data_IF_755672271221
#
_entry.id   IF_755672271221
#
_cell.length_a   1.000
_cell.length_b   1.000
_cell.length_c   1.000
_cell.angle_alpha   90.00
_cell.angle_beta   90.00
_cell.angle_gamma   90.00
#
_symmetry.space_group_name_H-M   'P 1'
#
loop_
_entity.id
_entity.type
_entity.pdbx_description
1 polymer ?
#
# COMPACT_ATOMS: atom_id res chain seq x y z
N UNK A 1 14.52 2.25 -7.61
CA UNK A 1 15.58 3.07 -8.27
C UNK A 1 14.48 4.56 -7.43
N UNK A 2 14.99 4.43 -6.49
CA UNK A 2 14.55 6.10 -5.08
C UNK A 2 14.66 7.69 -6.13
N UNK A 3 13.82 8.32 -6.13
CA UNK A 3 13.53 9.49 -6.67
C UNK A 3 14.83 10.21 -5.87
N UNK A 4 15.11 10.92 -7.12
CA UNK A 4 16.07 12.13 -6.69
C UNK A 4 15.27 13.44 -5.74
N UNK A 5 16.17 13.96 -5.06
CA UNK A 5 15.81 14.89 -4.04
C UNK A 5 14.86 15.73 -4.46
N UNK A 6 14.66 16.46 -5.82
CA UNK A 6 13.64 17.54 -6.45
C UNK A 6 12.62 16.50 -7.39
N UNK A 7 12.51 15.25 -6.71
CA UNK A 7 11.00 15.03 -7.75
C UNK A 7 10.22 14.12 -6.86
N UNK A 8 8.91 15.40 -7.22
CA UNK A 8 7.97 14.41 -5.91
C UNK A 8 7.83 13.18 -6.13
N UNK A 9 7.83 12.89 -4.64
CA UNK A 9 6.83 11.06 -4.99
C UNK A 9 5.65 11.21 -3.59
N UNK A 10 4.61 10.39 -3.54
CA UNK A 10 3.83 9.94 -2.72
C UNK A 10 3.61 8.42 -3.12
N UNK A 11 2.02 8.57 -2.59
CA UNK A 11 1.30 7.19 -2.89
C UNK A 11 0.88 6.80 -4.06
N UNK A 12 1.29 6.08 -5.19
CA UNK A 12 0.61 5.13 -6.21
C UNK A 12 -1.16 5.24 -5.58
N UNK A 13 -1.75 5.99 -6.72
CA UNK A 13 -3.00 6.44 -6.52
C UNK A 13 -3.76 4.78 -7.09
N UNK A 14 -3.22 4.22 -7.99
CA UNK A 14 -3.98 2.36 -8.13
C UNK A 14 -3.95 1.79 -7.41
N UNK A 15 -2.56 1.60 -6.57
CA UNK A 15 -2.36 0.34 -5.60
C UNK A 15 -3.42 0.68 -4.41
N UNK A 16 -3.48 1.44 -4.74
CA UNK A 16 -4.77 1.61 -3.06
C UNK A 16 -5.92 1.55 -3.56
N UNK A 17 -6.53 2.09 -4.67
CA UNK A 17 -7.71 2.30 -4.61
C UNK A 17 -8.44 1.10 -5.48
N UNK A 18 -6.88 -0.09 -6.14
CA UNK A 18 -7.58 -1.36 -6.33
C UNK A 18 -8.02 -2.09 -5.56
N UNK A 19 -7.27 -2.23 -4.38
CA UNK A 19 -7.08 -2.70 -2.98
C UNK A 19 -8.77 -2.36 -2.42
N UNK A 20 -9.06 -1.01 -2.20
CA UNK A 20 -10.31 -0.88 -1.48
C UNK A 20 -11.30 -1.20 -2.42
N UNK A 21 -11.09 -0.98 -3.88
CA UNK A 21 -12.63 -1.42 -4.86
C UNK A 21 -12.92 -3.20 -4.63
N UNK A 22 -11.87 -3.62 -4.37
CA UNK A 22 -12.06 -5.48 -4.11
C UNK A 22 -13.35 -5.67 -2.26
N UNK A 23 -12.69 -4.74 -1.63
CA UNK A 23 -13.63 -4.64 -0.23
C UNK A 23 -15.12 -3.99 -0.20
N UNK A 24 -14.85 -3.00 -0.88
CA UNK A 24 -16.31 -2.36 -0.73
C UNK A 24 -17.40 -3.03 -1.77
N UNK A 25 -16.97 -4.35 -2.47
CA UNK A 25 -18.01 -4.94 -2.90
C UNK A 25 -18.36 -6.20 -1.77
N UNK A 26 -17.63 -6.04 -0.16
CA UNK A 26 -17.73 -7.13 0.84
C UNK A 26 -17.96 -6.49 2.11
N UNK A 27 -18.49 -5.39 2.27
CA UNK A 27 -19.29 -4.89 3.47
C UNK A 27 -17.98 -4.72 4.43
N UNK A 28 -16.49 -4.88 3.66
CA UNK A 28 -15.32 -4.22 4.86
C UNK A 28 -15.47 -2.71 4.39
N UNK A 29 -15.08 -2.70 6.37
CA UNK A 29 -15.04 -1.13 6.87
C UNK A 29 -13.29 -0.93 6.57
N UNK A 30 -12.97 0.21 5.46
CA UNK A 30 -11.55 0.20 5.67
C UNK A 30 -11.29 2.27 6.23
N UNK A 31 -10.13 2.22 6.96
CA UNK A 31 -10.05 3.23 7.51
C UNK A 31 -8.44 3.69 6.88
N UNK A 32 -8.27 4.91 6.24
CA UNK A 32 -7.16 5.32 5.47
C UNK A 32 -5.99 6.14 7.25
N UNK A 33 -4.88 5.18 7.04
CA UNK A 33 -3.96 5.99 8.08
C UNK A 33 -2.82 6.59 7.22
N UNK A 34 -2.05 7.09 7.62
CA UNK A 34 -0.48 8.16 6.93
C UNK A 34 0.45 7.95 8.08
N UNK A 35 1.77 8.14 7.52
CA UNK A 35 2.97 7.82 8.83
C UNK A 35 2.31 9.59 9.70
N UNK A 36 1.97 10.72 9.54
CA UNK A 36 1.62 12.21 9.70
C UNK A 36 0.27 12.34 9.90
N UNK A 37 -0.64 11.53 9.38
CA UNK A 37 -2.13 11.71 9.62
C UNK A 37 -1.76 12.46 8.24
N UNK A 38 -3.34 13.31 8.13
CA UNK A 38 -3.71 14.21 7.25
C UNK A 38 -3.76 14.46 6.01
N UNK A 39 -2.82 15.24 5.07
CA UNK A 39 -2.75 15.18 3.68
C UNK A 39 -1.61 14.12 3.06
N UNK A 40 -2.56 13.15 2.42
CA UNK A 40 -1.33 12.05 1.82
C UNK A 40 -1.08 12.67 0.17
N UNK A 41 0.57 13.15 -0.06
CA UNK A 41 0.58 13.49 -1.28
C UNK A 41 0.38 12.02 -2.25
N UNK A 42 0.39 12.38 -3.18
CA UNK A 42 0.02 11.08 -4.43
C UNK A 42 1.53 11.63 -5.37
N UNK A 43 1.55 10.58 -6.03
CA UNK A 43 2.94 10.29 -6.53
C UNK A 43 2.24 11.28 -8.08
N UNK A 44 2.73 11.69 -8.49
CA UNK A 44 2.13 12.88 -9.93
C UNK A 44 2.53 11.65 -11.15
N UNK A 45 3.14 10.68 -11.09
CA UNK A 45 3.71 9.47 -11.92
C UNK A 45 2.33 8.84 -11.49
N UNK A 46 2.09 8.45 -10.86
CA UNK A 46 0.73 7.79 -10.66
C UNK A 46 -0.48 8.24 -11.38
N UNK A 47 -0.63 9.73 -11.37
CA UNK A 47 -1.48 10.23 -12.06
C UNK A 47 -1.22 10.69 -13.56
N UNK A 48 -0.66 9.65 -14.55
CA UNK A 48 -0.61 9.72 -15.77
C UNK A 48 -1.35 10.26 -16.82
N UNK A 49 -1.34 10.16 -18.05
CA UNK A 49 -2.32 10.94 -18.97
C UNK A 49 -3.55 10.10 -18.70
N UNK A 50 -3.67 9.20 -18.51
CA UNK A 50 -5.30 7.94 -18.54
C UNK A 50 -5.45 7.00 -17.35
N UNK A 51 -6.24 7.43 -16.62
CA UNK A 51 -6.20 6.71 -14.88
C UNK A 51 -7.20 5.43 -15.73
N UNK A 52 -6.98 4.23 -15.09
CA UNK A 52 -7.91 3.06 -15.22
C UNK A 52 -9.42 3.58 -15.16
N UNK A 53 -10.60 2.66 -15.04
CA UNK A 53 -11.83 3.14 -14.38
C UNK A 53 -11.86 3.31 -12.94
N UNK A 54 -10.95 2.08 -12.36
CA UNK A 54 -11.31 2.35 -10.88
C UNK A 54 -10.76 3.56 -10.49
N UNK A 55 -9.55 3.59 -10.85
CA UNK A 55 -8.80 4.33 -9.93
C UNK A 55 -9.09 5.84 -10.45
N UNK A 56 -9.55 6.33 -11.53
CA UNK A 56 -10.01 7.33 -12.28
C UNK A 56 -11.56 7.98 -11.17
N UNK A 57 -12.05 6.87 -11.20
CA UNK A 57 -13.75 7.26 -10.20
C UNK A 57 -13.69 7.61 -8.60
N UNK A 58 -12.57 6.82 -8.04
CA UNK A 58 -11.93 7.39 -6.65
C UNK A 58 -11.13 8.48 -7.10
N UNK A 59 -10.17 9.28 -7.82
CA UNK A 59 -9.88 10.18 -7.83
C UNK A 59 -10.67 11.13 -8.23
N UNK A 60 -11.69 10.93 -8.87
CA UNK A 60 -12.75 11.94 -9.16
C UNK A 60 -14.02 12.17 -7.94
N UNK A 61 -13.71 11.61 -7.10
CA UNK A 61 -14.95 11.24 -5.73
C UNK A 61 -14.57 12.26 -5.25
N UNK A 62 -15.28 13.00 -4.39
CA UNK A 62 -14.41 14.31 -3.16
C UNK A 62 -14.61 13.92 -2.14
N UNK A 63 -15.40 12.32 -1.68
CA UNK A 63 -15.27 11.80 -0.29
C UNK A 63 -13.80 10.86 -0.01
N UNK A 64 -13.66 10.33 -1.26
CA UNK A 64 -12.32 9.48 -1.39
C UNK A 64 -11.22 10.51 -1.22
N UNK A 65 -10.99 10.93 -1.90
CA UNK A 65 -9.83 12.68 -2.20
C UNK A 65 -10.51 13.43 -0.94
N UNK A 66 -11.28 13.45 0.05
CA UNK A 66 -11.47 14.50 1.70
C UNK A 66 -11.10 13.24 2.18
N UNK A 67 -10.87 11.92 2.20
CA UNK A 67 -10.53 10.86 3.06
C UNK A 67 -8.98 11.20 3.33
N UNK A 68 -8.30 11.00 1.89
CA UNK A 68 -6.89 10.84 1.63
C UNK A 68 -6.32 12.40 1.72
N UNK A 69 -7.13 13.66 1.43
CA UNK A 69 -6.68 14.99 2.69
C UNK A 69 -6.67 15.07 3.90
N UNK A 70 -7.56 13.62 4.99
CA UNK A 70 -7.40 14.07 6.61
C UNK A 70 -7.60 12.56 7.15
N UNK A 71 -6.11 11.79 6.48
CA UNK A 71 -5.98 10.50 6.78
C UNK A 71 -5.50 10.72 8.61
N UNK A 72 -6.03 9.36 9.02
CA UNK A 72 -5.98 9.31 10.41
C UNK A 72 -4.32 9.07 10.58
N UNK A 73 -3.48 9.69 11.86
CA UNK A 73 -2.50 9.37 12.54
C UNK A 73 -1.96 8.06 13.03
N UNK A 74 -1.37 7.51 12.96
CA UNK A 74 -1.14 5.41 13.50
C UNK A 74 -1.34 5.88 15.10
N UNK A 75 -1.35 7.10 15.71
CA UNK A 75 -1.49 6.78 17.36
C UNK A 75 -3.04 6.95 17.78
N UNK A 76 -4.08 7.03 16.49
CA UNK A 76 -5.35 7.37 16.31
C UNK A 76 -5.82 5.65 16.54
N UNK A 77 -5.28 4.96 15.48
CA UNK A 77 -5.46 3.65 15.59
C UNK A 77 -5.17 2.87 16.75
N UNK A 78 -6.83 2.04 16.98
CA UNK A 78 -6.75 0.88 17.62
C UNK A 78 -6.58 -0.38 16.64
N UNK A 79 -5.31 -1.13 17.39
CA UNK A 79 -5.11 -2.28 16.57
C UNK A 79 -6.03 -3.31 16.95
N UNK A 80 -6.36 -3.50 18.11
CA UNK A 80 -7.89 -4.05 18.47
C UNK A 80 -8.72 -4.12 17.37
N UNK A 81 -9.32 -2.77 17.40
CA UNK A 81 -10.58 -3.01 16.28
C UNK A 81 -10.45 -3.67 14.94
N UNK A 82 -8.89 -3.85 14.65
CA UNK A 82 -8.40 -4.19 12.96
C UNK A 82 -8.28 -5.48 12.74
N UNK A 83 -9.11 -6.20 11.41
CA UNK A 83 -8.13 -7.89 10.73
C UNK A 83 -7.45 -7.74 10.39
N UNK A 84 -7.34 -6.69 9.72
CA UNK A 84 -5.72 -6.51 8.67
C UNK A 84 -5.02 -5.06 8.82
N UNK A 85 -4.14 -4.75 8.65
CA UNK A 85 -3.21 -4.00 7.52
C UNK A 85 -2.69 -4.27 6.21
N UNK A 86 -2.63 -3.21 5.42
CA UNK A 86 -2.24 -2.98 4.10
C UNK A 86 -1.33 -2.04 3.90
N UNK A 87 -0.24 -2.08 3.43
CA UNK A 87 0.79 -1.43 3.27
C UNK A 87 0.68 -0.94 1.23
N UNK A 88 0.22 0.04 0.95
CA UNK A 88 -0.06 0.56 -0.43
C UNK A 88 1.33 1.06 -0.46
N UNK A 89 1.93 0.90 -1.65
CA UNK A 89 3.21 1.50 -2.55
C UNK A 89 3.40 3.18 -2.89
N UNK A 90 4.21 3.29 -4.10
CA UNK A 90 4.64 4.63 -4.79
C UNK A 90 6.14 5.06 -3.74
N UNK A 91 6.81 5.64 -4.46
CA UNK A 91 7.70 5.87 -3.83
C UNK A 91 8.16 6.66 -2.50
N UNK A 92 7.09 7.00 -1.84
CA UNK A 92 7.12 7.65 -0.79
C UNK A 92 7.29 7.10 0.29
N UNK A 93 6.61 5.83 0.28
CA UNK A 93 6.81 4.82 1.35
C UNK A 93 7.81 4.38 1.81
N UNK A 94 9.05 4.52 1.21
CA UNK A 94 10.46 4.29 1.40
C UNK A 94 11.24 5.28 2.35
N UNK A 95 10.93 6.30 2.37
CA UNK A 95 11.36 7.31 3.27
C UNK A 95 10.58 7.38 4.85
N UNK A 96 9.31 7.16 4.65
CA UNK A 96 8.43 7.39 6.02
C UNK A 96 8.19 5.58 6.61
N UNK A 97 7.51 4.85 6.01
CA UNK A 97 7.13 3.61 6.27
C UNK A 97 7.85 2.53 7.28
N UNK A 98 9.32 2.79 7.11
CA UNK A 98 10.79 2.01 7.19
C UNK A 98 10.69 1.93 8.91
N UNK A 99 10.91 3.06 9.01
CA UNK A 99 11.32 3.76 10.54
C UNK A 99 10.13 4.29 11.36
N UNK A 100 8.86 4.03 10.88
CA UNK A 100 7.61 4.45 11.72
C UNK A 100 7.57 3.61 12.87
N UNK A 101 7.90 3.59 14.00
CA UNK A 101 7.35 3.02 15.29
C UNK A 101 6.29 2.52 15.81
N UNK A 102 5.22 3.64 15.32
CA UNK A 102 3.65 3.25 15.57
C UNK A 102 3.36 2.39 14.29
N UNK A 103 3.37 2.45 13.42
CA UNK A 103 3.13 1.63 11.80
C UNK A 103 3.25 -0.14 12.49
N UNK A 104 4.66 -0.22 13.19
CA UNK A 104 5.43 -1.18 13.01
C UNK A 104 4.39 -1.47 14.08
N UNK A 105 3.82 -1.22 15.58
CA UNK A 105 3.16 -1.49 16.37
C UNK A 105 2.03 -2.23 16.14
N UNK A 106 1.10 -1.38 15.43
CA UNK A 106 0.23 -1.77 15.03
C UNK A 106 0.26 -2.99 13.88
N UNK A 107 1.15 -3.16 13.17
CA UNK A 107 1.13 -4.32 12.40
C UNK A 107 1.62 -5.71 13.36
N UNK A 108 2.27 -5.23 14.23
CA UNK A 108 2.49 -6.30 15.26
C UNK A 108 1.32 -6.75 15.80
N UNK A 109 0.54 -5.73 16.58
CA UNK A 109 -0.70 -6.24 17.51
C UNK A 109 -1.61 -6.59 16.44
N UNK A 110 -1.61 -6.59 15.37
CA UNK A 110 -2.61 -7.61 14.29
C UNK A 110 -1.94 -8.77 13.97
N UNK A 111 -1.11 -8.48 13.76
CA UNK A 111 -0.39 -10.32 13.59
C UNK A 111 -0.56 -11.06 14.66
N UNK A 112 -0.11 -10.77 15.88
CA UNK A 112 -0.29 -11.37 17.27
C UNK A 112 -1.16 -12.07 17.34
N UNK A 113 -2.51 -10.90 17.22
CA UNK A 113 -3.49 -11.88 17.44
C UNK A 113 -4.57 -12.41 16.04
N UNK A 114 -3.53 -13.02 15.15
CA UNK A 114 -3.81 -13.63 14.13
C UNK A 114 -4.05 -13.09 12.85
N UNK A 115 -4.23 -11.67 13.06
CA UNK A 115 -4.62 -10.85 11.58
C UNK A 115 -3.70 -11.25 10.60
N UNK A 116 -3.84 -10.43 9.67
CA UNK A 116 -3.36 -10.04 7.94
C UNK A 116 -2.46 -8.67 8.24
N UNK A 117 -1.38 -8.84 7.56
CA UNK A 117 -0.25 -7.62 7.28
C UNK A 117 -0.15 -8.43 6.00
N UNK A 118 0.54 -7.39 5.01
CA UNK A 118 0.03 -6.94 3.71
C UNK A 118 0.63 -6.15 3.37
N UNK A 119 0.94 -6.37 2.15
CA UNK A 119 2.27 -5.02 1.25
C UNK A 119 2.13 -5.18 -0.17
N UNK A 120 2.56 -4.00 -0.55
CA UNK A 120 2.27 -4.11 -1.94
C UNK A 120 3.41 -2.95 -2.74
N UNK A 121 4.32 -3.48 -3.86
CA UNK A 121 4.98 -2.62 -4.54
C UNK A 121 6.52 -2.23 -3.80
N UNK A 122 6.68 -0.88 -3.10
CA UNK A 122 7.47 -0.19 -2.16
C UNK A 122 6.97 -0.40 -0.62
N UNK A 123 5.54 -0.27 -0.60
CA UNK A 123 5.38 -0.51 0.90
C UNK A 123 5.37 -1.61 1.08
N UNK A 124 6.13 -3.08 0.71
CA UNK A 124 6.98 -4.12 1.63
C UNK A 124 7.70 -3.28 2.44
N UNK A 125 8.74 -2.18 2.66
CA UNK A 125 9.47 -0.85 2.95
C UNK A 125 8.85 -1.33 4.58
N UNK A 126 7.83 -0.93 4.50
CA UNK A 126 7.07 -1.02 6.37
C UNK A 126 7.78 -2.54 6.56
N UNK A 127 7.73 -3.53 6.18
CA UNK A 127 7.55 -4.68 6.81
C UNK A 127 9.29 -5.17 7.15
N UNK A 128 10.15 -4.36 6.76
CA UNK A 128 11.74 -4.21 7.03
C UNK A 128 12.18 -4.59 7.89
N UNK A 129 11.43 -3.27 8.97
CA UNK A 129 12.26 -3.35 10.36
C UNK A 129 11.11 -4.16 11.24
N UNK A 130 9.89 -4.59 11.02
CA UNK A 130 9.37 -5.18 11.67
C UNK A 130 9.99 -6.43 12.62
N UNK A 131 10.31 -6.60 13.72
CA UNK A 131 10.74 -7.59 14.63
C UNK A 131 9.85 -8.42 15.62
N UNK A 132 10.13 -9.86 15.72
CA UNK A 132 9.60 -10.38 17.21
C UNK A 132 10.20 -9.85 18.30
N UNK A 133 9.94 -10.31 19.42
CA UNK A 133 10.00 -9.72 20.47
C UNK A 133 11.71 -10.26 21.53
N UNK A 134 11.85 -11.07 20.47
CA UNK A 134 12.97 -11.88 20.56
C UNK A 134 14.52 -11.28 19.74
N UNK A 135 14.21 -9.99 18.97
CA UNK A 135 14.56 -9.56 17.54
C UNK A 135 14.99 -10.21 16.53
N UNK A 136 14.45 -11.30 15.73
CA UNK A 136 14.72 -11.67 14.82
C UNK A 136 13.25 -11.00 13.87
N UNK A 137 13.86 -11.12 12.69
CA UNK A 137 13.40 -10.34 11.80
C UNK A 137 11.92 -10.77 11.33
N UNK A 138 10.60 -10.48 11.22
CA UNK A 138 9.71 -10.89 11.45
C UNK A 138 9.17 -11.46 10.02
N UNK A 139 10.49 -11.31 8.88
CA UNK A 139 9.83 -11.68 7.73
C UNK A 139 10.73 -13.06 7.46
N UNK A 140 11.73 -13.36 8.44
CA UNK A 140 12.42 -14.66 8.54
C UNK A 140 11.41 -15.72 8.43
N UNK A 141 11.84 -16.42 7.20
CA UNK A 141 11.35 -17.43 6.92
C UNK A 141 9.95 -17.75 6.36
N UNK A 142 9.75 -16.48 6.15
CA UNK A 142 8.08 -15.86 5.49
C UNK A 142 8.37 -15.99 3.84
N UNK A 143 7.40 -16.53 3.03
CA UNK A 143 7.55 -16.28 2.05
C UNK A 143 6.89 -15.32 1.63
N UNK A 144 7.27 -13.90 1.23
CA UNK A 144 7.60 -12.67 0.90
C UNK A 144 7.02 -12.39 -0.92
N UNK A 145 6.27 -11.72 -1.36
CA UNK A 145 5.30 -11.62 -2.53
C UNK A 145 5.78 -9.90 -2.32
N UNK A 146 6.66 -9.41 -3.34
CA UNK A 146 6.87 -8.06 -3.30
C UNK A 146 6.95 -7.70 -5.11
N UNK A 147 6.83 -7.26 -5.61
CA UNK A 147 7.12 -6.15 -7.09
C UNK A 147 8.91 -6.09 -6.88
N UNK A 148 9.24 -7.78 -7.21
CA UNK A 148 10.84 -7.58 -7.10
C UNK A 148 11.43 -6.93 -8.96
N UNK A 149 11.86 -6.08 -8.16
CA UNK A 149 13.03 -5.63 -9.66
C UNK A 149 12.65 -5.55 -11.05
N UNK A 150 12.18 -6.56 -11.52
CA UNK A 150 12.00 -6.69 -12.99
C UNK A 150 11.16 -5.67 -14.27
N UNK A 151 10.16 -5.43 -12.71
CA UNK A 151 9.21 -4.10 -13.43
C UNK A 151 10.13 -3.02 -13.36
N UNK A 152 10.42 -2.50 -12.45
CA UNK A 152 11.65 -1.28 -12.78
C UNK A 152 12.24 -0.97 -13.70
N UNK A 153 12.97 -2.41 -14.55
CA UNK A 153 13.51 -2.62 -15.55
C UNK A 153 12.34 -2.38 -16.68
N UNK A 154 11.11 -3.30 -16.82
CA UNK A 154 10.23 -3.44 -17.75
C UNK A 154 9.30 -1.92 -17.98
N UNK A 155 9.31 -0.79 -17.04
CA UNK A 155 8.87 0.18 -17.61
C UNK A 155 9.27 0.64 -18.87
N UNK A 156 10.50 -0.25 -19.40
CA UNK A 156 10.75 0.49 -20.76
C UNK A 156 10.51 0.11 -21.74
N UNK A 157 9.65 -1.68 -21.68
CA UNK A 157 8.97 -2.19 -22.95
C UNK A 157 7.95 -3.03 -22.86
N UNK A 158 6.60 -2.68 -23.99
CA UNK A 158 5.80 -3.71 -23.57
C UNK A 158 5.43 -5.19 -23.97
N UNK A 159 4.58 -5.73 -23.65
CA UNK A 159 3.77 -6.74 -23.85
C UNK A 159 4.39 -8.63 -23.87
N UNK A 160 3.89 -9.09 -22.71
CA UNK A 160 3.18 -9.92 -23.21
C UNK A 160 3.72 -11.26 -22.08
N UNK A 161 2.88 -12.08 -21.45
CA UNK A 161 2.35 -13.65 -20.99
C UNK A 161 3.66 -14.56 -20.52
N UNK A 162 3.45 -14.79 -19.33
CA UNK A 162 2.98 -15.82 -18.64
C UNK A 162 1.81 -15.83 -17.16
N UNK A 163 1.24 -16.81 -16.92
CA UNK A 163 -0.26 -16.74 -15.74
C UNK A 163 0.29 -16.53 -14.40
N UNK A 164 0.66 -15.45 -13.85
CA UNK A 164 -0.08 -14.47 -12.38
C UNK A 164 -1.25 -13.99 -12.84
N UNK A 165 -1.94 -13.11 -12.47
CA UNK A 165 -3.20 -12.71 -12.95
C UNK A 165 -3.34 -11.91 -14.10
N UNK A 166 -3.59 -12.32 -15.19
CA UNK A 166 -2.51 -12.51 -16.42
C UNK A 166 -3.49 -10.98 -17.37
N UNK A 167 -4.65 -10.63 -17.07
CA UNK A 167 -5.56 -9.95 -18.54
C UNK A 167 -6.97 -9.71 -17.54
N UNK A 168 -7.51 -8.34 -17.89
CA UNK A 168 -8.87 -8.46 -17.01
C UNK A 168 -10.45 -9.01 -17.34
N UNK A 169 -9.80 -10.36 -17.13
CA UNK A 169 -10.73 -11.84 -17.56
C UNK A 169 -10.58 -12.47 -16.48
N UNK A 170 -10.02 -12.60 -15.58
CA UNK A 170 -9.94 -13.84 -13.86
C UNK A 170 -11.18 -12.91 -12.71
N UNK A 171 -11.72 -12.06 -13.06
CA UNK A 171 -12.85 -11.95 -12.04
C UNK A 171 -14.12 -12.08 -12.35
N UNK A 172 -14.44 -13.14 -12.92
CA UNK A 172 -16.11 -13.99 -12.73
C UNK A 172 -15.47 -15.51 -12.73
N UNK A 173 -15.37 -15.77 -11.21
CA UNK A 173 -15.92 -17.23 -10.48
C UNK A 173 -15.92 -17.04 -9.44
#
# INVERSE_FOLDING_TARGET
MLPSKDEATGLWLSEATHFIEVFDKHDVVIDLVSPKGGDVPLDPKSLGAVLDKSTKAYFESAEFMGTLKNTMTPEQVDAESYDAIYFTGGHGTMFDFPDNASLLQISRAIYDKGGIVSAVCHGVGALLNIKHSDGTPWISGKKLTGFANIEEKMAKQEEGRLITGQNPQSAKR
#
